data_IF_704294220058
#
_entry.id   IF_704294220058
#
_cell.length_a   1.000
_cell.length_b   1.000
_cell.length_c   1.000
_cell.angle_alpha   90.00
_cell.angle_beta   90.00
_cell.angle_gamma   90.00
#
_symmetry.space_group_name_H-M   'P 1'
#
loop_
_entity.id
_entity.type
_entity.pdbx_description
1 polymer ?
#
# COMPACT_ATOMS: atom_id res chain seq x y z
N UNK A 1 0.62 19.44 -5.68
CA UNK A 1 1.48 18.53 -5.77
C UNK A 1 0.62 17.33 -5.34
N UNK A 2 0.73 16.79 -6.49
CA UNK A 2 -0.12 15.07 -5.90
C UNK A 2 0.55 14.26 -4.96
N UNK A 3 -0.55 13.88 -4.24
CA UNK A 3 -0.42 13.07 -2.91
C UNK A 3 -0.07 11.26 -3.73
N UNK A 4 -0.86 11.41 -5.35
CA UNK A 4 -0.79 9.77 -5.86
C UNK A 4 0.88 9.15 -5.58
N UNK A 5 1.82 10.15 -6.22
CA UNK A 5 3.38 9.33 -6.02
C UNK A 5 3.23 8.68 -4.34
N UNK A 6 3.16 9.74 -3.54
CA UNK A 6 3.43 9.31 -2.41
C UNK A 6 3.09 8.01 -1.49
N UNK A 7 1.74 7.40 -2.03
CA UNK A 7 1.04 6.55 -1.43
C UNK A 7 1.82 5.19 -1.97
N UNK A 8 1.75 5.24 -3.33
CA UNK A 8 2.50 3.88 -3.84
C UNK A 8 3.69 3.88 -3.28
N UNK A 9 4.98 5.02 -2.85
CA UNK A 9 6.05 4.98 -2.45
C UNK A 9 5.89 4.45 -0.67
N UNK A 10 4.84 5.29 -0.37
CA UNK A 10 4.89 4.73 0.66
C UNK A 10 4.39 3.28 1.53
N UNK A 11 3.66 2.70 0.77
CA UNK A 11 3.49 0.99 0.98
C UNK A 11 4.50 0.84 0.39
N UNK A 12 5.33 0.68 -0.18
CA UNK A 12 6.61 0.19 -0.66
C UNK A 12 8.01 -0.09 0.25
N UNK A 13 7.35 1.41 0.88
CA UNK A 13 8.63 1.95 1.55
C UNK A 13 8.03 1.32 2.99
N UNK A 14 6.69 1.46 3.53
CA UNK A 14 6.32 0.53 5.13
C UNK A 14 6.85 -0.95 4.63
N UNK A 15 6.39 -1.74 3.77
CA UNK A 15 6.98 -2.65 3.32
C UNK A 15 8.81 -3.34 3.43
N UNK A 16 9.31 -2.31 2.76
CA UNK A 16 10.38 -2.59 2.83
C UNK A 16 11.41 -2.16 4.13
N UNK A 17 10.60 -1.67 4.74
CA UNK A 17 11.00 -1.40 6.29
C UNK A 17 10.47 -2.68 6.91
N UNK A 18 9.63 -3.09 7.00
CA UNK A 18 8.92 -4.23 7.57
C UNK A 18 9.77 -5.57 7.50
N UNK A 19 9.97 -5.71 6.26
CA UNK A 19 11.08 -6.99 5.95
C UNK A 19 12.71 -6.47 6.02
N UNK A 20 13.10 -5.18 6.33
CA UNK A 20 14.57 -4.96 6.42
C UNK A 20 15.11 -5.11 4.91
N UNK A 21 14.18 -4.90 4.06
CA UNK A 21 15.04 -4.89 2.91
C UNK A 21 14.68 -3.75 1.98
N UNK A 22 15.51 -3.47 1.13
CA UNK A 22 15.43 -2.61 0.32
C UNK A 22 13.99 -2.32 -0.75
N UNK A 23 13.14 -1.09 -0.64
CA UNK A 23 11.97 -1.18 -1.59
C UNK A 23 12.23 -1.96 -3.17
N UNK A 24 13.77 -1.97 -3.76
CA UNK A 24 14.14 -2.31 -4.95
C UNK A 24 14.24 -3.81 -4.63
N UNK A 25 14.78 -4.40 -3.58
CA UNK A 25 14.48 -6.21 -3.52
C UNK A 25 13.95 -6.60 -2.44
N UNK A 26 12.73 -6.01 -2.52
CA UNK A 26 10.98 -6.82 -2.31
C UNK A 26 11.02 -8.48 -3.08
N UNK A 27 10.64 -9.42 -2.58
CA UNK A 27 11.26 -10.26 -3.06
C UNK A 27 9.30 -11.44 -2.80
N UNK A 28 8.29 -11.40 -3.19
CA UNK A 28 8.00 -10.59 -4.86
C UNK A 28 7.77 -9.54 -4.76
N UNK A 29 8.09 -8.59 -5.77
CA UNK A 29 8.32 -7.39 -6.17
C UNK A 29 6.67 -6.91 -5.68
N UNK A 30 6.62 -5.96 -5.46
CA UNK A 30 5.36 -5.18 -4.64
C UNK A 30 3.88 -5.25 -6.08
N UNK A 31 4.73 -5.15 -7.37
CA UNK A 31 3.86 -5.02 -8.94
C UNK A 31 3.56 -6.30 -8.78
N UNK A 32 4.26 -7.67 -8.49
CA UNK A 32 3.61 -8.78 -9.26
C UNK A 32 2.12 -9.07 -8.06
N UNK A 33 2.33 -8.57 -7.08
CA UNK A 33 1.10 -8.89 -5.98
C UNK A 33 -0.09 -7.64 -6.29
N UNK A 34 0.28 -6.76 -6.45
CA UNK A 34 -0.63 -5.43 -6.76
C UNK A 34 0.10 -4.48 -7.34
N UNK A 35 -0.76 -3.86 -8.42
CA UNK A 35 -0.17 -3.23 -9.63
C UNK A 35 -0.03 -1.58 -9.11
N UNK A 36 0.61 -0.94 -9.22
CA UNK A 36 0.61 0.31 -8.14
C UNK A 36 -0.25 1.48 -8.88
N UNK A 37 0.01 1.61 -10.09
CA UNK A 37 -1.08 2.30 -11.33
C UNK A 37 -2.33 1.93 -10.72
N UNK A 38 -2.67 1.07 -10.71
CA UNK A 38 -3.93 0.37 -10.18
C UNK A 38 -4.54 0.57 -8.67
N UNK A 39 -3.93 0.38 -8.21
CA UNK A 39 -3.70 1.21 -6.48
C UNK A 39 -4.12 2.86 -6.78
N UNK A 40 -2.98 3.39 -7.47
CA UNK A 40 -3.40 5.04 -7.64
C UNK A 40 -4.64 5.05 -8.22
N UNK A 41 -5.26 4.75 -9.54
CA UNK A 41 -6.42 4.19 -9.91
C UNK A 41 -7.26 4.65 -9.04
N UNK A 42 -7.05 3.44 -7.77
CA UNK A 42 -8.58 3.01 -7.16
C UNK A 42 -8.37 4.31 -6.21
N UNK A 43 -7.52 5.06 -5.44
CA UNK A 43 -7.08 6.07 -4.50
C UNK A 43 -7.34 7.22 -5.65
N UNK A 44 -6.98 7.67 -6.77
CA UNK A 44 -7.88 8.66 -7.47
C UNK A 44 -9.22 8.78 -7.89
N UNK A 45 -9.80 7.76 -7.54
CA UNK A 45 -11.14 7.98 -7.59
C UNK A 45 -12.22 8.23 -6.07
N UNK A 46 -11.18 7.89 -4.83
CA UNK A 46 -11.65 8.13 -3.52
C UNK A 46 -10.86 9.96 -3.33
N UNK A 47 -10.27 11.00 -4.14
CA UNK A 47 -10.19 11.93 -4.21
C UNK A 47 -11.21 12.66 -3.84
N UNK A 48 -12.00 13.66 -2.61
CA UNK A 48 -12.80 14.32 -2.78
C UNK A 48 -13.99 14.32 -1.61
N UNK A 49 -14.23 13.30 -1.30
CA UNK A 49 -15.71 13.83 -0.04
C UNK A 49 -14.97 13.00 1.32
N UNK A 50 -15.19 14.37 1.92
CA UNK A 50 -15.26 14.25 3.46
C UNK A 50 -15.94 13.04 4.05
N UNK A 51 -17.07 13.14 3.36
CA UNK A 51 -18.50 12.35 3.96
C UNK A 51 -18.16 10.86 3.54
N UNK A 52 -17.52 10.19 2.85
CA UNK A 52 -16.94 8.58 2.69
C UNK A 52 -15.97 8.53 3.44
N UNK A 53 -16.30 6.92 4.12
CA UNK A 53 -15.68 6.43 4.72
C UNK A 53 -13.91 5.84 3.99
N UNK A 54 -12.93 6.28 4.78
CA UNK A 54 -11.55 5.93 4.24
C UNK A 54 -11.61 4.83 3.56
N UNK A 55 -10.85 4.96 2.05
CA UNK A 55 -10.99 3.14 1.22
C UNK A 55 -9.78 2.89 1.49
N UNK A 56 -9.79 1.57 2.02
CA UNK A 56 -8.74 0.67 2.50
C UNK A 56 -8.64 -0.55 2.01
N UNK A 57 -7.64 -0.65 1.46
CA UNK A 57 -6.76 -1.77 0.69
C UNK A 57 -6.28 -2.91 1.36
N UNK A 58 -6.79 -4.02 1.16
CA UNK A 58 -6.11 -5.11 2.33
C UNK A 58 -5.84 -6.37 1.03
N UNK A 59 -4.84 -6.62 1.08
CA UNK A 59 -4.03 -7.55 0.15
C UNK A 59 -3.10 -8.38 1.22
N UNK A 60 -2.55 -9.71 0.57
CA UNK A 60 -1.62 -10.79 1.11
C UNK A 60 -0.63 -10.28 0.18
N UNK A 61 0.59 -10.49 1.17
CA UNK A 61 2.07 -10.32 0.70
C UNK A 61 2.63 -11.75 1.06
N UNK A 62 3.29 -12.37 0.33
CA UNK A 62 3.45 -13.61 0.88
C UNK A 62 2.88 -14.15 2.12
N UNK A 63 3.77 -14.41 3.13
CA UNK A 63 2.82 -14.51 4.92
C UNK A 63 2.28 -13.25 5.57
N UNK A 64 2.49 -12.23 4.51
CA UNK A 64 2.04 -10.77 5.58
C UNK A 64 0.76 -9.86 4.96
N UNK A 65 -0.16 -9.48 5.66
CA UNK A 65 -1.16 -9.41 4.97
C UNK A 65 -0.71 -7.43 5.27
N UNK A 66 -0.72 -6.79 4.17
CA UNK A 66 -0.74 -5.38 4.30
C UNK A 66 -1.98 -4.85 4.24
N UNK A 67 -2.58 -3.39 4.70
CA UNK A 67 -3.36 -2.47 5.08
C UNK A 67 -2.96 -1.66 4.62
N UNK A 68 -3.33 -0.69 3.82
CA UNK A 68 -3.32 0.52 3.22
C UNK A 68 -4.61 1.70 3.13
N UNK A 69 -4.57 2.72 3.75
CA UNK A 69 -5.62 3.46 4.05
C UNK A 69 -5.55 4.89 2.94
N UNK A 70 -6.14 5.38 2.57
CA UNK A 70 -6.42 6.49 1.78
C UNK A 70 -6.11 7.99 2.84
N UNK A 71 -5.77 7.54 3.54
CA UNK A 71 -5.03 8.24 4.71
C UNK A 71 -3.61 8.68 4.76
N UNK A 72 -2.81 7.55 3.97
CA UNK A 72 -1.69 7.45 3.83
C UNK A 72 -0.94 6.34 4.98
N UNK A 73 -2.28 5.92 5.45
CA UNK A 73 -1.73 4.80 6.67
C UNK A 73 -1.25 3.76 5.99
N UNK A 74 0.22 3.01 6.22
CA UNK A 74 -0.14 1.64 5.91
C UNK A 74 0.39 0.69 7.25
N UNK A 75 -0.32 -0.37 7.47
CA UNK A 75 -0.26 -1.37 8.63
C UNK A 75 0.41 -2.62 7.97
N UNK A 76 0.98 -3.21 8.38
CA UNK A 76 1.72 -4.39 8.05
C UNK A 76 1.09 -5.84 9.30
N UNK A 77 0.75 -7.10 8.92
CA UNK A 77 0.22 -7.68 10.16
C UNK A 77 0.98 -8.95 9.22
N UNK A 78 1.62 -9.82 10.16
CA UNK A 78 1.81 -11.39 10.01
C UNK A 78 0.86 -12.20 9.98
N UNK A 79 0.27 -13.22 8.63
CA UNK A 79 -0.43 -13.67 8.81
C UNK A 79 -0.29 -15.26 10.21
N UNK A 80 0.67 -14.93 10.98
CA UNK A 80 1.64 -15.78 11.84
C UNK A 80 0.89 -15.75 13.13
N UNK A 81 0.04 -14.75 13.49
CA UNK A 81 -0.38 -14.12 15.08
C UNK A 81 -1.61 -15.40 15.26
#
# INVERSE_FOLDING_TARGET
>A
MRDEDALSLAVVTALAAHEGVDPTRLEPPLYDVIDPDALDELFTGFEGNPSEPPAVVTFRYGDCVVEVTSDGSVAIQDASD
#
